data_IF_504753967210
#
_entry.id   IF_504753967210
#
_cell.length_a   1.000
_cell.length_b   1.000
_cell.length_c   1.000
_cell.angle_alpha   90.00
_cell.angle_beta   90.00
_cell.angle_gamma   90.00
#
_symmetry.space_group_name_H-M   'P 1'
#
loop_
_entity.id
_entity.type
_entity.pdbx_description
1 polymer ?
#
# COMPACT_ATOMS: atom_id res chain seq x y z
N UNK A 1 19.21 -19.02 16.13
CA UNK A 1 18.19 -17.74 15.85
C UNK A 1 18.95 -16.96 17.16
N UNK A 2 19.14 -15.42 16.52
CA UNK A 2 19.53 -14.30 16.95
C UNK A 2 18.95 -13.36 17.41
N UNK A 3 19.58 -13.73 18.99
CA UNK A 3 19.00 -12.74 20.23
C UNK A 3 19.21 -11.35 20.17
N UNK A 4 18.07 -10.68 20.84
CA UNK A 4 18.48 -9.32 20.87
C UNK A 4 19.85 -9.27 21.45
N UNK A 5 19.88 -9.45 22.66
CA UNK A 5 20.95 -9.08 23.60
C UNK A 5 22.68 -9.19 22.61
N UNK A 6 22.56 -10.86 21.53
CA UNK A 6 24.04 -11.01 20.55
C UNK A 6 24.29 -9.71 20.02
N UNK A 7 22.46 -8.56 19.05
CA UNK A 7 22.99 -7.64 18.51
C UNK A 7 23.36 -6.23 18.73
N UNK A 8 22.49 -6.25 20.44
CA UNK A 8 23.41 -4.79 20.63
C UNK A 8 24.71 -5.52 21.34
N UNK A 9 25.57 -6.59 21.82
CA UNK A 9 26.44 -6.42 22.56
C UNK A 9 27.89 -6.08 21.44
N UNK A 10 27.41 -7.11 19.89
CA UNK A 10 28.06 -6.78 18.38
C UNK A 10 27.80 -5.25 18.48
N UNK A 11 26.63 -4.83 18.31
CA UNK A 11 27.02 -3.23 17.60
C UNK A 11 27.87 -2.61 18.62
N UNK A 12 27.90 -2.65 19.98
CA UNK A 12 28.79 -1.48 20.63
C UNK A 12 29.66 -2.11 20.69
N UNK A 13 30.81 -3.24 20.51
CA UNK A 13 31.99 -3.60 19.91
C UNK A 13 32.47 -2.63 18.37
N UNK A 14 32.14 -2.28 17.84
CA UNK A 14 31.64 -1.49 16.56
C UNK A 14 32.53 -0.11 16.88
N UNK A 15 33.20 0.29 15.61
CA UNK A 15 33.80 1.73 15.58
C UNK A 15 32.63 2.34 15.63
N UNK A 16 32.84 3.98 15.62
CA UNK A 16 31.88 4.95 15.70
C UNK A 16 31.18 5.39 14.59
N UNK A 17 31.86 4.91 13.53
CA UNK A 17 31.57 5.34 12.13
C UNK A 17 30.51 4.31 11.87
N UNK A 18 31.23 3.19 11.61
CA UNK A 18 30.10 1.89 11.82
C UNK A 18 28.91 1.93 12.83
N UNK A 19 28.96 1.90 13.65
CA UNK A 19 27.51 2.49 14.02
C UNK A 19 26.70 3.64 14.23
N UNK A 20 27.34 4.58 13.49
CA UNK A 20 25.95 5.45 12.22
C UNK A 20 26.01 5.28 11.31
N UNK A 21 26.71 4.57 10.36
CA UNK A 21 26.33 3.94 9.30
C UNK A 21 24.96 2.71 9.62
N UNK A 22 25.10 2.21 10.54
CA UNK A 22 24.09 1.36 10.90
C UNK A 22 22.94 1.61 11.26
N UNK A 23 23.02 3.02 12.10
CA UNK A 23 21.76 3.79 12.84
C UNK A 23 21.14 4.57 11.64
N UNK A 24 21.88 5.06 10.22
CA UNK A 24 21.01 5.66 9.19
C UNK A 24 20.21 4.11 8.41
N UNK A 25 20.86 3.29 8.22
CA UNK A 25 20.11 2.30 7.68
C UNK A 25 18.63 1.67 8.26
N UNK A 26 19.20 1.57 9.68
CA UNK A 26 17.41 1.50 10.54
C UNK A 26 16.62 2.50 10.24
N UNK A 27 17.32 3.96 10.32
CA UNK A 27 15.76 4.77 10.68
C UNK A 27 15.08 5.02 9.07
N UNK A 28 16.23 4.91 8.21
CA UNK A 28 15.77 4.65 7.06
C UNK A 28 14.56 3.46 6.63
N UNK A 29 14.76 2.36 7.29
CA UNK A 29 13.86 0.75 7.22
C UNK A 29 13.14 1.21 8.00
N UNK A 30 13.00 2.09 9.06
CA UNK A 30 11.55 2.47 9.83
C UNK A 30 10.75 3.66 9.35
N UNK A 31 11.47 4.39 8.56
CA UNK A 31 10.78 5.19 7.81
C UNK A 31 9.96 4.59 6.61
N UNK A 32 10.71 3.83 6.20
CA UNK A 32 9.65 2.94 4.94
C UNK A 32 8.42 2.45 5.34
N UNK A 33 9.16 1.33 6.54
CA UNK A 33 7.94 1.20 7.24
C UNK A 33 6.74 1.82 7.85
N UNK A 34 6.95 3.20 8.65
CA UNK A 34 6.02 4.21 8.54
C UNK A 34 5.24 4.74 7.51
N UNK A 35 5.82 4.71 6.37
CA UNK A 35 5.10 5.55 5.18
C UNK A 35 4.60 4.45 4.29
N UNK A 36 5.02 2.86 4.43
CA UNK A 36 3.40 1.99 4.20
C UNK A 36 2.89 1.70 4.62
N UNK A 37 2.61 2.24 5.73
CA UNK A 37 1.72 1.83 7.40
C UNK A 37 0.65 3.31 6.58
N UNK A 38 1.38 4.43 6.52
CA UNK A 38 0.71 5.75 6.18
C UNK A 38 -0.09 5.33 4.42
N UNK A 39 -0.07 4.46 3.89
CA UNK A 39 0.04 4.62 2.03
C UNK A 39 -1.43 3.21 2.51
N UNK A 40 -0.90 2.30 3.24
CA UNK A 40 -2.85 1.79 3.76
C UNK A 40 -3.55 2.37 5.31
N UNK A 41 -2.98 3.75 5.41
CA UNK A 41 -4.36 4.57 6.39
C UNK A 41 -4.94 5.16 5.18
N UNK A 42 -4.19 5.85 4.28
CA UNK A 42 -4.47 6.87 3.37
C UNK A 42 -4.53 6.27 1.72
N UNK A 43 -5.40 5.18 1.47
CA UNK A 43 -6.02 5.13 0.53
C UNK A 43 -7.50 5.61 0.52
N UNK A 44 -7.72 6.43 -0.19
CA UNK A 44 -9.29 6.91 -0.23
C UNK A 44 -10.03 5.78 -0.81
N UNK A 45 -10.88 6.01 -0.58
CA UNK A 45 -12.21 4.63 -1.29
C UNK A 45 -12.12 4.95 -2.54
N UNK A 46 -11.88 6.42 -3.33
CA UNK A 46 -11.16 6.44 -4.76
C UNK A 46 -10.58 5.77 -5.53
N UNK A 47 -9.79 5.06 -5.15
CA UNK A 47 -8.77 3.93 -5.33
C UNK A 47 -9.13 2.89 -5.49
N UNK A 48 -10.14 2.48 -4.92
CA UNK A 48 -10.71 0.98 -5.16
C UNK A 48 -11.30 1.34 -6.36
N UNK A 49 -10.92 1.14 -7.69
CA UNK A 49 -11.08 0.85 -8.90
C UNK A 49 -11.92 -0.67 -9.23
N UNK A 50 -13.68 -0.43 -8.73
CA UNK A 50 -14.10 -1.45 -8.75
C UNK A 50 -15.17 -1.66 -8.02
N UNK A 51 -15.47 -1.05 -6.75
CA UNK A 51 -16.58 -1.07 -5.86
C UNK A 51 -17.44 0.62 -5.31
N UNK A 52 -17.34 2.19 -6.38
CA UNK A 52 -17.80 2.80 -6.17
C UNK A 52 -19.43 1.86 -6.16
N UNK A 53 -20.20 1.99 -4.62
CA UNK A 53 -21.89 2.04 -5.11
C UNK A 53 -22.18 3.02 -5.49
N UNK A 54 -23.28 2.89 -6.70
CA UNK A 54 -23.62 4.10 -7.96
C UNK A 54 -24.38 4.80 -6.42
N UNK A 55 -23.99 6.42 -5.94
CA UNK A 55 -25.23 6.86 -5.90
C UNK A 55 -26.45 6.89 -6.74
N UNK A 56 -27.61 6.41 -5.94
CA UNK A 56 -28.69 5.79 -6.63
C UNK A 56 -29.24 4.43 -6.24
N UNK A 57 -30.72 4.04 -7.17
CA UNK A 57 -31.00 3.13 -6.93
C UNK A 57 -30.44 2.13 -7.64
N UNK A 58 -30.20 0.79 -7.45
CA UNK A 58 -29.41 -0.11 -8.20
C UNK A 58 -30.03 -0.70 -9.67
N UNK A 59 -29.66 0.15 -10.56
CA UNK A 59 -30.33 -0.59 -11.98
C UNK A 59 -31.15 -1.74 -11.93
N UNK A 60 -31.99 -1.91 -13.02
CA UNK A 60 -32.70 -3.08 -12.54
C UNK A 60 -31.67 -4.14 -13.94
N UNK A 61 -32.13 -5.07 -14.23
CA UNK A 61 -31.51 -5.78 -15.36
C UNK A 61 -31.95 -5.63 -16.89
N UNK A 62 -32.81 -5.01 -16.96
CA UNK A 62 -33.04 -4.62 -18.14
C UNK A 62 -32.15 -3.08 -18.25
N UNK A 63 -31.98 -2.30 -17.56
CA UNK A 63 -30.83 -1.72 -17.41
C UNK A 63 -29.40 -1.66 -17.48
N UNK A 64 -29.23 -2.88 -16.96
CA UNK A 64 -27.86 -3.71 -17.40
C UNK A 64 -27.46 -4.35 -18.06
N UNK A 65 -28.03 -4.23 -19.04
CA UNK A 65 -28.48 -5.72 -20.45
C UNK A 65 -28.12 -3.97 -21.33
N UNK A 66 -28.46 -2.59 -21.54
CA UNK A 66 -28.39 -2.05 -22.43
C UNK A 66 -27.43 -1.38 -21.85
N UNK A 67 -26.47 -1.11 -21.00
CA UNK A 67 -25.40 -0.07 -20.65
C UNK A 67 -24.14 -1.27 -21.16
N UNK A 68 -24.38 -2.80 -20.97
CA UNK A 68 -23.33 -3.33 -21.54
C UNK A 68 -23.25 -3.84 -22.81
N UNK A 69 -24.52 -3.42 -23.82
CA UNK A 69 -24.56 -3.31 -25.07
C UNK A 69 -23.93 -1.97 -25.65
N UNK A 70 -24.67 -0.79 -24.97
CA UNK A 70 -23.78 0.31 -25.47
C UNK A 70 -22.23 0.14 -25.23
N UNK A 71 -21.74 -0.37 -24.22
CA UNK A 71 -20.19 -0.55 -24.00
C UNK A 71 -19.48 -1.27 -25.05
N UNK A 72 -20.05 -2.26 -24.98
CA UNK A 72 -19.72 -3.22 -26.42
C UNK A 72 -19.71 -2.31 -28.43
N UNK A 73 -20.64 -1.64 -28.39
CA UNK A 73 -20.79 -1.20 -29.13
C UNK A 73 -19.26 0.13 -29.51
N UNK A 74 -19.31 0.81 -28.36
CA UNK A 74 -18.34 1.99 -28.18
C UNK A 74 -16.87 1.27 -28.00
N UNK A 75 -16.35 0.09 -27.99
CA UNK A 75 -15.40 -1.02 -27.75
C UNK A 75 -15.19 -1.53 -29.22
N UNK A 76 -15.56 -1.94 -30.34
CA UNK A 76 -15.61 -2.66 -31.62
C UNK A 76 -16.54 -1.13 -32.85
N UNK A 77 -16.79 -0.40 -32.22
CA UNK A 77 -16.58 0.98 -33.53
C UNK A 77 -15.44 1.65 -33.83
#
# INVERSE_FOLDING_TARGET
MLKYEDLVSELQQRPLDERLSLLQVLAQSIQKEIKSAAVLMGTPAERLRGIAKPEGPLPSDEALEEMRFNDMLQKYS
#
